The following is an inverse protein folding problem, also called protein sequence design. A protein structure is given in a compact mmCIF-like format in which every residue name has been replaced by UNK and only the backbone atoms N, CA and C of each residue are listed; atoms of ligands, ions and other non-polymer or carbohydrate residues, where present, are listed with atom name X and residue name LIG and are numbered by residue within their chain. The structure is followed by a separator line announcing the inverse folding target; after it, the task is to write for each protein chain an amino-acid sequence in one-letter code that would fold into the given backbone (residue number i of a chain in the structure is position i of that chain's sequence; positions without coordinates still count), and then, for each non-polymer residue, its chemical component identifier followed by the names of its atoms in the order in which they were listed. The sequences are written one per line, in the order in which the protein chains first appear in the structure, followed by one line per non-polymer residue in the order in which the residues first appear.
data_IF_377942744453
#
_entry.id   IF_377942744453
#
_cell.length_a   1.000
_cell.length_b   1.000
_cell.length_c   1.000
_cell.angle_alpha   90.00
_cell.angle_beta   90.00
_cell.angle_gamma   90.00
#
_symmetry.space_group_name_H-M   'P 1'
#
loop_
_entity.id
_entity.type
_entity.pdbx_description
1 polymer ?
#
# COMPACT_ATOMS: atom_id res chain seq x y z
N UNK A 1 -2.01 9.84 -18.77
CA UNK A 1 -1.98 8.99 -19.05
C UNK A 1 -0.89 7.88 -18.50
N UNK A 2 0.28 8.09 -18.42
CA UNK A 2 1.60 7.33 -18.19
C UNK A 2 1.35 6.92 -16.59
N UNK A 3 0.89 7.97 -15.91
CA UNK A 3 1.00 7.89 -14.22
C UNK A 3 0.29 6.66 -13.53
N UNK A 4 -0.85 6.59 -14.29
CA UNK A 4 -1.86 5.52 -13.69
C UNK A 4 -1.48 4.14 -14.23
N UNK A 5 -0.95 3.70 -15.26
CA UNK A 5 -0.53 2.72 -15.82
C UNK A 5 0.96 2.14 -15.34
N UNK A 6 1.87 2.99 -14.39
CA UNK A 6 2.95 2.92 -13.93
C UNK A 6 2.35 2.54 -12.38
N UNK A 7 1.22 2.87 -11.64
CA UNK A 7 0.35 2.71 -10.20
C UNK A 7 0.04 1.39 -10.56
N UNK A 8 -0.97 0.57 -11.70
CA UNK A 8 -1.53 -0.41 -12.34
C UNK A 8 -0.29 -1.19 -12.25
N UNK A 9 0.84 -0.99 -12.73
CA UNK A 9 1.68 -2.10 -13.02
C UNK A 9 2.86 -2.00 -11.80
N UNK A 10 2.65 -1.29 -10.72
CA UNK A 10 3.61 -1.51 -9.85
C UNK A 10 3.79 -2.61 -8.68
N UNK A 11 4.91 -3.48 -8.82
CA UNK A 11 5.46 -4.49 -8.03
C UNK A 11 6.25 -4.55 -7.57
N UNK A 12 6.46 -5.44 -6.39
CA UNK A 12 7.31 -4.84 -5.37
C UNK A 12 8.56 -6.27 -5.87
N UNK A 13 9.79 -5.74 -5.76
CA UNK A 13 10.67 -7.27 -5.54
C UNK A 13 10.97 -7.38 -4.54
N UNK A 14 11.66 -8.96 -5.05
CA UNK A 14 11.61 -9.90 -3.77
C UNK A 14 11.59 -9.53 -2.44
N UNK A 15 13.11 -8.88 -2.35
CA UNK A 15 14.06 -7.94 -1.15
C UNK A 15 13.70 -6.83 -0.74
N UNK A 16 12.59 -5.93 -1.41
CA UNK A 16 11.89 -4.54 -1.27
C UNK A 16 11.09 -5.09 0.64
N UNK A 17 11.81 -3.88 1.11
CA UNK A 17 11.12 -3.97 2.98
C UNK A 17 9.19 -2.89 2.52
N UNK A 18 8.81 -3.30 3.30
CA UNK A 18 6.80 -2.85 3.51
C UNK A 18 7.39 -1.04 3.75
N UNK A 19 8.42 -1.05 4.32
CA UNK A 19 8.45 0.62 4.19
C UNK A 19 8.67 0.81 2.73
N UNK A 20 9.86 0.39 2.20
CA UNK A 20 9.92 0.70 1.14
C UNK A 20 8.75 0.38 -0.37
N UNK A 21 8.03 -0.45 -0.05
CA UNK A 21 6.59 -0.69 -0.84
C UNK A 21 5.94 0.60 -0.42
N UNK A 22 4.94 0.87 0.47
CA UNK A 22 4.59 2.46 1.63
C UNK A 22 5.16 3.61 0.78
N UNK A 23 6.43 3.93 0.60
CA UNK A 23 7.02 4.97 0.17
C UNK A 23 6.84 5.07 -1.59
N UNK A 24 6.95 4.01 -2.32
CA UNK A 24 6.78 3.94 -3.63
C UNK A 24 5.44 4.57 -4.40
N UNK A 25 4.32 3.81 -3.17
CA UNK A 25 3.32 4.13 -3.80
C UNK A 25 2.80 5.33 -3.30
N UNK A 26 3.25 5.89 -2.28
CA UNK A 26 2.80 7.28 -1.62
C UNK A 26 3.42 8.12 -2.65
N UNK A 27 4.25 7.94 -3.33
CA UNK A 27 5.18 9.06 -3.90
C UNK A 27 4.50 9.04 -5.30
N UNK A 28 3.98 8.06 -6.33
CA UNK A 28 3.43 8.12 -7.23
C UNK A 28 1.76 8.71 -7.28
N UNK A 29 1.23 8.16 -5.69
CA UNK A 29 0.17 9.24 -5.49
C UNK A 29 0.01 10.47 -5.44
N UNK A 30 0.95 11.20 -4.90
CA UNK A 30 1.89 12.04 -5.13
C UNK A 30 1.92 12.79 -6.23
N UNK A 31 2.34 12.35 -6.97
CA UNK A 31 2.89 12.31 -8.59
C UNK A 31 1.71 12.63 -9.19
N UNK A 32 0.73 11.47 -9.19
CA UNK A 32 -0.80 11.65 -9.93
C UNK A 32 -1.52 12.81 -9.45
N UNK A 33 -1.24 13.41 -8.41
CA UNK A 33 -1.89 14.34 -7.52
C UNK A 33 -1.24 15.42 -7.88
N UNK A 34 -0.44 15.83 -8.17
CA UNK A 34 0.50 17.31 -8.83
C UNK A 34 -0.11 17.16 -10.48
N UNK A 35 -0.09 16.14 -11.10
CA UNK A 35 -0.85 16.21 -12.33
C UNK A 35 -1.99 16.85 -12.79
N UNK A 36 -3.28 16.68 -11.41
CA UNK A 36 -4.23 17.30 -11.34
C UNK A 36 -5.53 16.67 -11.13
N UNK A 37 -5.01 15.29 -10.67
CA UNK A 37 -5.83 13.93 -10.83
C UNK A 37 -5.54 13.33 -8.96
N UNK A 38 -6.32 12.80 -8.61
CA UNK A 38 -6.41 12.41 -6.72
C UNK A 38 -7.05 10.71 -6.75
N UNK A 39 -5.62 9.94 -6.40
CA UNK A 39 -6.62 8.54 -6.01
C UNK A 39 -7.15 8.99 -4.48
N UNK A 40 -8.35 8.62 -4.32
CA UNK A 40 -9.01 8.44 -2.78
C UNK A 40 -7.73 7.15 -1.78
N UNK A 41 -8.16 7.64 -1.20
CA UNK A 41 -7.46 6.98 0.58
C UNK A 41 -7.66 5.72 0.41
N UNK A 42 -8.46 4.94 -0.16
CA UNK A 42 -9.16 4.07 -0.45
C UNK A 42 -8.23 2.93 -1.39
N UNK A 43 -8.38 3.66 -2.53
CA UNK A 43 -7.20 3.14 -3.83
C UNK A 43 -5.62 2.72 -3.02
N UNK A 44 -5.36 3.76 -2.69
CA UNK A 44 -4.32 3.48 -2.01
C UNK A 44 -3.75 2.54 -1.27
N UNK A 45 -4.73 2.43 -0.51
CA UNK A 45 -4.08 1.23 0.29
C UNK A 45 -4.77 -0.42 0.24
N UNK A 46 -6.07 -0.24 -0.75
CA UNK A 46 -5.66 -1.52 -1.58
C UNK A 46 -4.59 -1.55 -3.14
N UNK A 47 -3.77 -0.49 -3.36
CA UNK A 47 -2.60 -0.61 -4.03
C UNK A 47 -1.91 -1.24 -3.26
N UNK A 48 -1.06 -0.82 -1.67
CA UNK A 48 -0.54 -1.51 -0.53
C UNK A 48 -0.65 -2.66 -0.70
N UNK A 49 -1.73 -2.99 -0.34
CA UNK A 49 -2.28 -4.57 0.10
C UNK A 49 -1.95 -5.60 -1.00
N UNK A 50 -2.58 -5.10 -2.56
CA UNK A 50 -1.99 -5.61 -3.65
C UNK A 50 -0.89 -5.65 -3.83
N UNK A 51 0.32 -5.34 -3.68
CA UNK A 51 1.46 -5.15 -3.68
C UNK A 51 2.34 -6.08 -2.64
N UNK A 52 1.52 -6.26 -1.54
CA UNK A 52 2.60 -7.27 -0.71
C UNK A 52 2.88 -8.64 -1.51
N UNK A 53 3.75 -9.53 -1.14
CA UNK A 53 3.86 -10.39 -0.98
C UNK A 53 3.05 -11.68 -0.50
N UNK A 54 3.11 -13.01 -0.83
CA UNK A 54 2.13 -13.68 -0.21
C UNK A 54 2.63 -14.21 1.07
N UNK A 55 3.33 -14.00 2.03
CA UNK A 55 3.54 -14.20 3.28
C UNK A 55 2.54 -13.09 3.90
N UNK A 56 2.07 -12.00 3.13
CA UNK A 56 1.13 -10.97 4.63
C UNK A 56 0.01 -11.45 3.78
N UNK A 57 -0.34 -12.93 3.40
CA UNK A 57 -1.92 -13.20 3.35
C UNK A 57 -2.48 -12.89 4.61
N UNK A 58 -2.35 -13.34 5.73
CA UNK A 58 -3.21 -13.15 7.21
C UNK A 58 -3.47 -12.04 7.28
N UNK A 59 -2.25 -11.28 6.88
CA UNK A 59 -2.21 -9.40 7.40
C UNK A 59 -3.38 -9.03 6.26
N UNK A 60 -3.63 -9.61 5.44
CA UNK A 60 -4.79 -8.77 4.17
C UNK A 60 -6.09 -9.01 4.79
N UNK A 61 -6.32 -10.44 5.24
CA UNK A 61 -7.30 -11.11 5.71
C UNK A 61 -7.62 -10.01 6.90
N UNK A 62 -6.86 -10.15 8.16
CA UNK A 62 -6.89 -9.44 9.53
C UNK A 62 -7.05 -7.70 8.98
N UNK A 63 -6.47 -6.60 8.27
CA UNK A 63 -6.77 -5.42 7.14
C UNK A 63 -8.60 -5.53 6.81
N UNK A 64 -9.27 -6.37 6.61
CA UNK A 64 -10.38 -6.08 5.89
C UNK A 64 -11.58 -6.34 6.78
N UNK A 65 -11.41 -7.22 7.97
CA UNK A 65 -11.81 -7.30 9.23
C UNK A 65 -12.09 -5.49 10.04
N UNK A 66 -10.64 -4.98 9.89
CA UNK A 66 -10.67 -3.45 10.57
C UNK A 66 -12.05 -2.34 10.33
N UNK A 67 -13.17 -1.87 11.01
CA UNK A 67 -13.76 -0.98 10.32
C UNK A 67 -13.68 0.32 9.96
N UNK A 68 -14.27 0.64 9.14
CA UNK A 68 -13.85 2.06 8.03
C UNK A 68 -13.45 3.40 8.67
N UNK A 69 -14.03 3.61 9.70
CA UNK A 69 -13.23 4.42 10.14
C UNK A 69 -11.81 4.50 10.54
N UNK A 70 -11.13 3.48 10.69
CA UNK A 70 -9.80 2.93 11.13
C UNK A 70 -8.67 2.43 9.91
N UNK A 71 -9.70 2.56 8.54
CA UNK A 71 -9.07 2.16 7.19
C UNK A 71 -8.09 2.96 7.00
N UNK A 72 -7.62 3.60 7.14
CA UNK A 72 -6.82 4.60 6.67
C UNK A 72 -5.12 4.44 6.89
N UNK A 73 -4.51 5.14 5.75
CA UNK A 73 -2.85 4.90 5.70
C UNK A 73 -2.25 5.03 6.65
N UNK A 74 -2.42 5.55 7.67
CA UNK A 74 -1.50 5.92 8.77
C UNK A 74 -1.57 4.41 9.65
N UNK A 75 -2.44 3.74 9.74
CA UNK A 75 -2.78 2.94 10.81
C UNK A 75 -2.29 1.41 9.99
N UNK A 76 -2.51 1.71 8.32
CA UNK A 76 -2.28 0.51 7.53
C UNK A 76 -0.69 0.56 7.65
N UNK A 77 0.07 1.57 7.60
CA UNK A 77 1.22 1.75 7.68
C UNK A 77 2.02 0.93 8.78
N UNK A 78 1.10 1.67 9.93
CA UNK A 78 1.81 1.52 11.47
C UNK A 78 1.90 -0.68 11.69
N UNK A 79 0.56 -0.64 11.58
CA UNK A 79 0.23 -2.37 11.65
C UNK A 79 0.99 -3.00 10.53
N UNK A 80 1.36 -3.07 9.32
CA UNK A 80 2.34 -3.48 8.42
C UNK A 80 3.69 -3.59 8.97
N UNK A 81 4.26 -2.30 8.98
CA UNK A 81 5.21 -2.37 10.02
C UNK A 81 5.91 -3.49 11.39
N UNK A 82 4.85 -3.61 12.28
CA UNK A 82 4.78 -4.86 13.39
C UNK A 82 4.97 -5.86 12.63
N UNK A 83 3.73 -6.10 11.20
CA UNK A 83 4.10 -7.52 10.95
C UNK A 83 4.91 -8.16 10.13
N UNK A 84 5.66 -7.11 9.54
CA UNK A 84 6.83 -6.85 8.94
C UNK A 84 8.16 -7.59 9.88
N UNK A 85 8.40 -6.96 11.31
CA UNK A 85 8.91 -7.45 12.29
C UNK A 85 8.37 -8.81 12.87
N UNK A 86 7.29 -9.26 12.67
CA UNK A 86 6.76 -10.47 13.78
C UNK A 86 7.23 -11.61 12.14
N UNK A 87 7.53 -11.44 10.98
CA UNK A 87 7.77 -12.22 9.80
C UNK A 87 9.18 -12.35 9.65
N UNK A 88 10.38 -11.36 10.39
CA UNK A 88 11.62 -11.29 10.07
C UNK A 88 12.19 -12.21 11.69
#
# INVERSE_FOLDING_TARGET
MLLFDKFHELKIKFNETVLQCISKVENLAHQVKNAGESFNDGTVNIKILGTLPPKYRIFRQAWLSVGDSKQNLSNLTSRLLDEERSLT
#
